data_IF_368039197037
#
_entry.id   IF_368039197037
#
_cell.length_a   1.000
_cell.length_b   1.000
_cell.length_c   1.000
_cell.angle_alpha   90.00
_cell.angle_beta   90.00
_cell.angle_gamma   90.00
#
_symmetry.space_group_name_H-M   'P 1'
#
loop_
_entity.id
_entity.type
_entity.pdbx_description
1 polymer ?
#
# COMPACT_ATOMS: atom_id res chain seq x y z
N UNK A 1 12.65 -22.04 -32.85
CA UNK A 1 13.39 -21.43 -31.90
C UNK A 1 12.86 -21.07 -30.86
N UNK A 2 13.68 -21.31 -29.38
CA UNK A 2 12.67 -20.93 -28.41
C UNK A 2 12.66 -19.23 -28.21
N UNK A 3 11.51 -18.82 -27.36
CA UNK A 3 10.98 -16.93 -27.37
C UNK A 3 11.67 -17.16 -26.12
N UNK A 4 12.82 -16.71 -26.12
CA UNK A 4 13.58 -16.04 -25.14
C UNK A 4 13.10 -14.51 -24.66
N UNK A 5 12.50 -14.16 -23.43
CA UNK A 5 12.40 -12.30 -22.59
C UNK A 5 12.92 -11.98 -21.39
N UNK A 6 12.95 -10.79 -21.34
CA UNK A 6 13.30 -10.61 -19.87
C UNK A 6 11.71 -9.76 -19.37
N UNK A 7 11.57 -10.31 -18.13
CA UNK A 7 10.25 -9.51 -17.60
C UNK A 7 10.41 -8.90 -16.33
N UNK A 8 10.14 -7.36 -16.07
CA UNK A 8 10.57 -6.93 -14.99
C UNK A 8 9.30 -6.42 -13.53
N UNK A 9 9.37 -6.63 -12.80
CA UNK A 9 8.13 -5.97 -12.35
C UNK A 9 8.88 -5.88 -10.51
N UNK A 10 8.23 -4.52 -10.45
CA UNK A 10 8.95 -3.97 -8.78
C UNK A 10 7.86 -3.92 -7.79
N UNK A 11 8.15 -3.70 -6.62
CA UNK A 11 7.32 -3.26 -5.00
C UNK A 11 8.24 -2.65 -4.67
N UNK A 12 7.22 -1.47 -3.75
CA UNK A 12 7.38 -0.88 -2.52
C UNK A 12 6.96 -1.15 -1.28
N UNK A 13 7.96 -0.73 0.00
CA UNK A 13 7.59 -1.51 0.92
C UNK A 13 6.45 -0.59 2.04
N UNK A 14 5.72 -0.90 2.95
CA UNK A 14 5.28 -0.25 3.67
C UNK A 14 4.60 1.35 4.52
N UNK A 15 6.63 1.78 4.28
CA UNK A 15 6.64 3.15 4.08
C UNK A 15 7.22 3.94 3.47
N UNK A 16 6.90 3.34 2.06
CA UNK A 16 6.78 3.98 0.74
C UNK A 16 5.66 4.93 0.93
N UNK A 17 6.05 7.00 0.72
CA UNK A 17 4.96 7.58 0.60
C UNK A 17 3.61 7.06 0.09
N UNK A 18 3.55 7.01 -1.07
CA UNK A 18 2.20 6.31 -1.76
C UNK A 18 1.41 5.24 -0.79
N UNK A 19 2.28 4.13 -0.12
CA UNK A 19 1.85 3.34 0.23
C UNK A 19 1.18 3.22 2.00
N UNK A 20 2.18 4.60 2.24
CA UNK A 20 1.46 5.34 3.93
C UNK A 20 0.20 6.29 3.59
N UNK A 21 -0.07 6.25 2.55
CA UNK A 21 -1.51 6.94 1.68
C UNK A 21 -2.45 6.18 1.97
N UNK A 22 -2.10 4.88 1.34
CA UNK A 22 -3.55 4.12 1.43
C UNK A 22 -3.05 3.06 2.50
N UNK A 23 -2.42 2.94 3.22
CA UNK A 23 -2.37 2.70 4.93
C UNK A 23 -3.44 3.12 5.24
N UNK A 24 -3.01 4.39 5.58
CA UNK A 24 -3.80 5.76 6.25
C UNK A 24 -5.46 5.65 5.77
N UNK A 25 -5.51 5.99 4.29
CA UNK A 25 -7.41 5.88 3.60
C UNK A 25 -7.76 4.14 4.44
N UNK A 26 -7.03 3.47 4.44
CA UNK A 26 -7.81 1.84 4.50
C UNK A 26 -8.22 1.67 6.28
N UNK A 27 -6.63 2.53 7.45
CA UNK A 27 -7.42 2.33 8.16
C UNK A 27 -8.24 3.19 8.87
N UNK A 28 -8.32 4.40 7.96
CA UNK A 28 -10.16 5.17 8.24
C UNK A 28 -11.36 4.62 7.61
N UNK A 29 -11.24 3.30 6.50
CA UNK A 29 -12.12 2.58 6.51
C UNK A 29 -12.43 1.82 6.99
N UNK A 30 -11.48 0.99 7.87
CA UNK A 30 -11.59 -0.46 8.95
C UNK A 30 -12.18 0.51 10.25
N UNK A 31 -11.60 1.67 10.72
CA UNK A 31 -12.24 2.54 11.85
C UNK A 31 -13.76 2.79 11.32
N UNK A 32 -14.45 2.85 9.96
CA UNK A 32 -15.57 3.37 9.95
C UNK A 32 -16.53 1.77 10.19
N UNK A 33 -15.66 1.00 9.62
CA UNK A 33 -16.47 -0.64 9.51
C UNK A 33 -16.61 -0.77 10.84
N UNK A 34 -16.08 -0.42 11.65
CA UNK A 34 -15.96 -1.27 12.62
C UNK A 34 -17.04 -0.64 13.99
N UNK A 35 -17.41 0.42 13.36
CA UNK A 35 -18.19 0.52 14.29
C UNK A 35 -19.87 0.94 13.65
N UNK A 36 -19.50 1.08 12.28
CA UNK A 36 -20.87 1.05 11.12
C UNK A 36 -20.28 0.52 9.98
N UNK A 37 -20.76 -1.16 10.28
CA UNK A 37 -20.61 -2.10 8.97
C UNK A 37 -21.44 -1.29 8.05
N UNK A 38 -22.16 -0.24 7.37
CA UNK A 38 -22.85 0.08 6.48
C UNK A 38 -22.43 1.28 6.01
N UNK A 39 -21.00 1.86 6.49
CA UNK A 39 -20.33 2.88 5.99
C UNK A 39 -19.92 2.55 4.95
N UNK A 40 -20.09 4.00 4.27
CA UNK A 40 -19.39 4.36 3.07
C UNK A 40 -18.63 5.22 2.75
N UNK A 41 -17.16 4.92 2.23
CA UNK A 41 -16.08 5.60 2.22
C UNK A 41 -15.37 5.76 1.37
N UNK A 42 -15.30 7.07 0.85
CA UNK A 42 -14.15 7.22 -0.27
C UNK A 42 -13.49 7.40 0.56
N UNK A 43 -12.15 7.56 1.16
CA UNK A 43 -11.19 7.96 1.95
C UNK A 43 -9.75 8.38 1.32
N UNK A 44 -9.76 9.53 0.60
CA UNK A 44 -8.22 9.83 -0.07
C UNK A 44 -7.09 10.45 0.86
N UNK A 45 -5.71 10.27 0.54
CA UNK A 45 -4.58 10.67 1.93
C UNK A 45 -3.83 10.65 0.90
N UNK A 46 -3.43 12.44 1.38
CA UNK A 46 -2.13 13.26 0.67
C UNK A 46 -0.67 13.20 1.72
N UNK A 47 0.49 12.78 1.65
CA UNK A 47 1.46 13.06 2.39
C UNK A 47 2.78 13.85 2.36
N UNK A 48 2.94 14.74 2.81
CA UNK A 48 4.62 15.51 2.13
C UNK A 48 5.12 16.17 3.71
N UNK A 49 6.28 16.02 4.06
CA UNK A 49 7.39 16.81 5.48
C UNK A 49 6.39 16.04 6.60
N UNK A 50 5.82 16.96 6.96
CA UNK A 50 4.84 16.82 8.07
C UNK A 50 3.50 16.94 8.64
N UNK A 51 2.74 17.00 7.28
CA UNK A 51 1.67 17.33 7.03
C UNK A 51 0.79 15.63 6.39
N UNK A 52 0.07 15.77 6.87
CA UNK A 52 -1.12 14.62 6.37
C UNK A 52 -2.26 15.36 6.05
N UNK A 53 -3.20 15.17 4.75
CA UNK A 53 -4.39 15.69 4.70
C UNK A 53 -5.44 13.50 4.49
N UNK A 54 -6.34 13.80 5.18
CA UNK A 54 -7.51 13.32 4.72
C UNK A 54 -8.62 13.81 4.69
N UNK A 55 -9.13 12.77 2.93
CA UNK A 55 -10.22 13.91 2.24
C UNK A 55 -11.00 13.13 1.85
N UNK A 56 -12.22 13.72 1.80
CA UNK A 56 -13.05 12.75 0.22
C UNK A 56 -14.45 12.44 1.11
N UNK A 57 -15.51 11.61 0.76
CA UNK A 57 -16.68 11.67 1.35
C UNK A 57 -16.75 10.36 1.91
N UNK A 58 -17.31 10.55 3.35
CA UNK A 58 -17.51 9.73 3.95
C UNK A 58 -19.22 9.64 4.78
N UNK A 59 -19.74 8.47 4.24
CA UNK A 59 -20.98 8.43 5.05
C UNK A 59 -20.99 7.13 6.07
N UNK A 60 -20.96 7.77 6.94
CA UNK A 60 -21.01 6.80 8.65
C UNK A 60 -21.92 7.33 9.75
N UNK A 61 -22.15 6.21 10.76
CA UNK A 61 -22.22 6.65 12.15
C UNK A 61 -20.94 6.42 13.05
N UNK A 62 -20.13 6.01 12.63
CA UNK A 62 -19.10 5.92 13.53
C UNK A 62 -18.35 7.42 13.89
N UNK A 63 -17.47 7.33 14.93
CA UNK A 63 -16.85 8.51 15.47
C UNK A 63 -15.52 8.36 15.48
N UNK A 64 -14.81 9.16 14.70
CA UNK A 64 -13.67 8.98 14.42
C UNK A 64 -12.78 10.16 14.57
N UNK A 65 -11.54 9.69 15.68
CA UNK A 65 -10.65 10.82 15.29
C UNK A 65 -9.62 10.40 14.55
N UNK A 66 -9.72 11.33 13.37
CA UNK A 66 -8.56 11.10 12.27
C UNK A 66 -7.22 11.46 12.67
N UNK A 67 -6.87 12.07 13.83
CA UNK A 67 -5.31 12.74 14.14
C UNK A 67 -4.85 11.47 14.94
N UNK A 68 -6.00 10.74 15.50
CA UNK A 68 -5.59 9.10 16.73
C UNK A 68 -5.07 8.13 15.36
N UNK A 69 -5.99 8.00 14.54
CA UNK A 69 -5.73 7.05 13.53
C UNK A 69 -4.81 7.30 12.47
N UNK A 70 -4.36 8.38 12.11
CA UNK A 70 -3.31 8.53 11.33
C UNK A 70 -1.80 8.17 11.99
N UNK A 71 -1.69 8.68 13.38
CA UNK A 71 -0.63 8.79 14.02
C UNK A 71 -0.32 7.67 14.63
N UNK A 72 -1.41 6.39 14.57
CA UNK A 72 -1.43 5.26 14.89
C UNK A 72 -0.72 4.38 13.98
N UNK A 73 -1.22 4.63 12.35
CA UNK A 73 -1.12 4.00 11.28
C UNK A 73 0.51 4.35 11.18
N UNK A 74 0.65 5.90 11.24
CA UNK A 74 2.27 5.81 10.79
C UNK A 74 3.61 5.71 11.85
N UNK A 75 2.84 5.25 13.39
CA UNK A 75 3.68 4.85 13.92
C UNK A 75 3.97 3.01 14.06
N UNK A 76 2.93 2.84 13.71
CA UNK A 76 3.12 1.04 13.18
C UNK A 76 3.60 0.44 11.78
N UNK A 77 4.36 1.90 10.95
CA UNK A 77 5.24 1.72 9.84
C UNK A 77 6.37 1.82 9.99
N UNK A 78 6.61 2.71 11.33
CA UNK A 78 7.34 2.91 12.01
C UNK A 78 8.40 4.33 12.06
N UNK A 79 7.66 5.33 11.47
CA UNK A 79 8.17 6.48 11.44
C UNK A 79 7.72 7.32 12.57
N UNK A 80 9.01 6.78 13.70
CA UNK A 80 8.79 7.23 15.39
C UNK A 80 10.16 7.69 15.39
N UNK A 81 11.15 7.95 14.98
CA UNK A 81 12.42 8.22 15.35
C UNK A 81 13.09 9.42 15.36
N UNK A 82 13.36 10.65 16.14
CA UNK A 82 13.90 11.68 16.55
C UNK A 82 14.19 12.66 15.02
N UNK A 83 15.28 11.96 14.66
CA UNK A 83 15.95 12.19 13.18
C UNK A 83 14.63 12.24 11.84
N UNK A 84 13.76 12.11 12.13
CA UNK A 84 12.52 12.14 11.01
C UNK A 84 11.82 12.85 10.72
N UNK A 85 11.41 13.52 9.97
CA UNK A 85 10.92 14.90 9.15
C UNK A 85 9.53 14.38 9.27
N UNK A 86 8.95 13.34 8.72
CA UNK A 86 7.58 12.54 8.94
C UNK A 86 7.62 11.80 9.79
N UNK A 87 6.90 12.42 11.07
CA UNK A 87 6.96 11.38 11.99
C UNK A 87 5.29 10.79 13.30
N UNK A 88 5.32 9.90 13.58
CA UNK A 88 3.88 10.17 14.21
C UNK A 88 3.32 11.28 15.39
N UNK A 89 4.13 11.34 16.15
CA UNK A 89 4.02 12.52 16.96
C UNK A 89 4.20 14.17 16.29
N UNK A 90 4.62 14.08 15.89
CA UNK A 90 5.24 15.47 15.01
C UNK A 90 4.02 15.81 13.39
N UNK A 91 3.36 15.15 13.26
CA UNK A 91 2.78 15.08 11.85
C UNK A 91 1.54 16.27 12.36
N UNK A 92 0.68 16.82 11.77
CA UNK A 92 -0.08 17.71 11.43
C UNK A 92 -1.29 17.41 10.68
N UNK A 93 -2.14 17.27 10.76
CA UNK A 93 -3.26 16.41 10.22
C UNK A 93 -4.54 16.79 9.84
N UNK A 94 -4.69 17.08 8.46
CA UNK A 94 -5.64 18.45 8.42
C UNK A 94 -7.25 17.20 7.99
N UNK A 95 -8.65 17.03 8.44
CA UNK A 95 -9.64 16.57 7.93
C UNK A 95 -10.32 17.48 7.17
N UNK A 96 -10.50 17.14 5.21
CA UNK A 96 -11.20 17.57 4.42
C UNK A 96 -12.15 16.66 3.88
N UNK A 97 -13.54 16.10 4.96
CA UNK A 97 -14.20 15.10 4.77
C UNK A 97 -15.53 15.78 4.85
N UNK A 98 -16.44 15.47 3.51
CA UNK A 98 -18.01 15.88 3.43
C UNK A 98 -18.78 14.18 3.24
N UNK A 99 -19.94 14.46 3.70
CA UNK A 99 -20.66 13.15 3.26
C UNK A 99 -20.58 12.86 1.81
N UNK A 100 -21.22 12.35 1.24
CA UNK A 100 -21.57 11.12 0.26
C UNK A 100 -22.36 12.34 -1.04
N UNK A 101 -22.09 12.59 -1.66
CA UNK A 101 -23.63 13.05 -2.44
C UNK A 101 -25.05 12.62 -2.68
N UNK A 102 -26.14 13.25 -2.83
CA UNK A 102 -27.13 12.67 -2.34
C UNK A 102 -27.32 12.36 -4.06
N UNK A 103 -26.51 12.60 -4.94
CA UNK A 103 -27.35 12.38 -6.51
C UNK A 103 -26.74 11.22 -6.43
N UNK A 104 -25.42 10.54 -6.09
CA UNK A 104 -24.44 9.12 -6.38
C UNK A 104 -24.89 8.20 -5.35
N UNK A 105 -25.61 8.68 -3.96
CA UNK A 105 -26.36 7.59 -3.54
C UNK A 105 -27.82 7.06 -4.21
N UNK A 106 -28.76 7.55 -4.74
CA UNK A 106 -29.79 7.58 -5.50
C UNK A 106 -29.16 6.38 -6.45
N UNK A 107 -28.07 6.59 -7.45
CA UNK A 107 -27.52 6.12 -8.52
C UNK A 107 -27.29 4.20 -8.37
N UNK A 108 -26.67 4.57 -6.72
CA UNK A 108 -26.10 3.16 -6.10
C UNK A 108 -27.00 2.40 -5.36
N UNK A 109 -28.09 3.01 -4.41
CA UNK A 109 -28.77 2.44 -3.60
C UNK A 109 -29.77 1.11 -4.31
N UNK A 110 -29.52 0.07 -3.04
CA UNK A 110 -30.66 -1.30 -3.39
C UNK A 110 -32.19 -0.42 -3.29
N UNK A 111 -32.34 0.29 -4.08
CA UNK A 111 -33.90 0.45 -3.97
C UNK A 111 -34.64 1.15 -5.30
N UNK A 112 -35.77 1.01 -5.44
CA UNK A 112 -36.34 1.15 -6.82
C UNK A 112 -36.42 2.99 -7.20
N UNK A 113 -35.80 3.31 -8.05
CA UNK A 113 -35.86 4.55 -8.94
C UNK A 113 -36.00 5.01 -10.25
N UNK A 114 -36.81 5.70 -10.84
CA UNK A 114 -37.05 6.16 -11.75
C UNK A 114 -35.54 6.23 -12.91
N UNK A 115 -36.35 4.83 -13.74
CA UNK A 115 -34.77 4.64 -14.65
C UNK A 115 -33.71 3.56 -14.39
N UNK A 116 -34.48 3.10 -12.97
CA UNK A 116 -33.47 1.55 -12.60
C UNK A 116 -34.53 0.41 -13.31
N UNK A 117 -33.81 -0.50 -14.11
CA UNK A 117 -34.56 -1.61 -14.30
C UNK A 117 -34.81 -2.87 -12.77
N UNK A 118 -34.11 -2.75 -11.99
CA UNK A 118 -33.88 -3.37 -10.61
C UNK A 118 -33.80 -2.75 -9.91
N UNK A 119 -34.21 -3.08 -8.13
CA UNK A 119 -34.50 -2.36 -7.04
C UNK A 119 -32.62 -3.23 -6.52
N UNK A 120 -31.97 -3.55 -6.80
CA UNK A 120 -30.47 -4.63 -6.91
C UNK A 120 -29.27 -3.05 -6.59
N UNK A 121 -28.45 -2.88 -5.72
CA UNK A 121 -27.07 -2.04 -5.98
C UNK A 121 -26.38 -2.08 -7.26
N UNK A 122 -26.95 -0.91 -7.58
CA UNK A 122 -25.73 -0.61 -9.08
C UNK A 122 -24.28 -0.55 -8.77
N UNK A 123 -23.54 -0.66 -9.76
CA UNK A 123 -21.97 0.06 -9.04
C UNK A 123 -22.18 1.30 -8.81
N UNK A 124 -20.57 1.59 -8.02
CA UNK A 124 -20.35 3.26 -7.44
C UNK A 124 -20.00 4.14 -8.57
N UNK A 125 -19.67 3.46 -9.85
CA UNK A 125 -19.29 4.48 -11.18
C UNK A 125 -18.94 3.27 -12.02
N UNK A 126 -18.84 3.68 -13.26
CA UNK A 126 -18.51 2.96 -14.46
C UNK A 126 -16.77 2.49 -14.10
N UNK A 127 -17.00 1.20 -15.05
CA UNK A 127 -15.22 0.72 -14.27
C UNK A 127 -15.02 -0.39 -15.15
N UNK A 128 -13.76 -0.79 -15.77
CA UNK A 128 -13.34 -2.61 -16.33
C UNK A 128 -12.25 -3.26 -15.30
N UNK A 129 -12.53 -4.24 -15.41
CA UNK A 129 -11.80 -5.21 -14.08
C UNK A 129 -11.01 -6.07 -15.02
N UNK A 130 -9.85 -6.60 -14.41
CA UNK A 130 -9.49 -7.63 -15.25
C UNK A 130 -8.98 -8.97 -13.90
N UNK A 131 -8.83 -9.55 -13.87
CA UNK A 131 -8.62 -11.06 -12.79
C UNK A 131 -7.27 -11.73 -13.76
N UNK A 132 -6.11 -12.14 -13.08
CA UNK A 132 -4.77 -12.93 -13.40
C UNK A 132 -4.80 -14.17 -12.72
N UNK A 133 -4.26 -14.87 -13.04
CA UNK A 133 -3.74 -16.30 -12.38
C UNK A 133 -3.15 -16.94 -13.57
N UNK A 134 -1.60 -17.27 -13.00
CA UNK A 134 -0.86 -18.39 -12.97
C UNK A 134 0.11 -19.12 -12.46
N UNK A 135 0.52 -19.99 -13.02
CA UNK A 135 0.82 -21.60 -12.12
C UNK A 135 2.59 -21.29 -12.01
N UNK A 136 2.98 -20.18 -12.16
CA UNK A 136 4.51 -19.92 -11.81
C UNK A 136 4.91 -19.35 -10.66
N UNK A 137 3.78 -19.57 -9.64
CA UNK A 137 3.84 -19.54 -8.05
C UNK A 137 2.97 -20.08 -7.35
N UNK A 138 3.16 -20.60 -6.36
CA UNK A 138 2.32 -21.59 -4.96
C UNK A 138 0.92 -20.70 -5.18
N UNK A 139 1.02 -19.33 -4.82
CA UNK A 139 -0.09 -18.48 -4.89
C UNK A 139 -0.50 -17.75 -6.19
N UNK A 140 -0.54 -18.30 -6.93
CA UNK A 140 -0.66 -18.31 -8.55
C UNK A 140 -0.94 -17.30 -9.28
N UNK A 141 0.29 -16.43 -8.95
CA UNK A 141 0.74 -15.38 -9.32
C UNK A 141 1.90 -15.11 -9.89
N UNK A 142 2.76 -14.27 -10.84
CA UNK A 142 3.50 -14.14 -11.50
C UNK A 142 4.55 -14.02 -10.69
N UNK A 143 5.75 -14.57 -11.24
CA UNK A 143 6.52 -14.82 -10.50
C UNK A 143 7.42 -13.50 -10.15
N UNK A 144 7.86 -12.41 -11.14
CA UNK A 144 8.52 -11.21 -11.14
C UNK A 144 7.61 -9.99 -10.02
N UNK A 145 6.28 -10.14 -10.03
CA UNK A 145 5.99 -8.93 -8.34
C UNK A 145 5.90 -9.88 -7.22
N UNK A 146 5.30 -11.08 -7.64
CA UNK A 146 5.78 -11.76 -6.06
C UNK A 146 7.37 -12.11 -5.40
N UNK A 147 8.39 -12.31 -6.12
CA UNK A 147 9.52 -11.67 -5.75
C UNK A 147 9.69 -10.34 -5.59
N UNK A 148 9.73 -9.15 -6.04
CA UNK A 148 9.83 -8.12 -5.68
C UNK A 148 8.81 -7.84 -4.42
N UNK A 149 7.47 -8.49 -3.46
CA UNK A 149 6.33 -8.16 -2.55
C UNK A 149 7.63 -8.80 -1.77
N UNK A 150 7.76 -10.24 -1.98
CA UNK A 150 8.71 -11.07 -1.15
C UNK A 150 10.18 -10.21 -0.04
N UNK A 151 10.79 -9.18 -1.37
CA UNK A 151 12.05 -8.59 -0.84
C UNK A 151 11.33 -7.22 0.07
N UNK A 152 9.91 -6.63 -0.30
CA UNK A 152 10.27 -6.21 0.31
C UNK A 152 9.61 -6.34 1.84
N UNK A 153 8.22 -7.54 1.73
CA UNK A 153 8.07 -8.41 3.04
C UNK A 153 9.42 -8.60 4.42
N UNK A 154 10.07 -8.71 3.56
CA UNK A 154 10.98 -9.42 3.85
C UNK A 154 11.79 -8.57 4.99
N UNK A 155 12.28 -7.52 4.26
CA UNK A 155 12.99 -6.13 4.73
C UNK A 155 12.26 -5.09 5.54
N UNK A 156 10.61 -5.43 5.56
CA UNK A 156 10.01 -4.69 6.99
C UNK A 156 10.20 -5.75 8.06
N UNK A 157 9.67 -6.98 7.59
CA UNK A 157 9.66 -7.98 8.64
C UNK A 157 11.44 -7.67 9.41
N UNK A 158 12.34 -7.67 9.12
CA UNK A 158 13.84 -7.76 9.96
C UNK A 158 14.09 -5.97 10.67
N UNK A 159 13.22 -5.16 9.69
CA UNK A 159 13.31 -3.74 10.49
C UNK A 159 12.69 -3.93 11.78
N UNK A 160 11.20 -4.44 11.00
CA UNK A 160 10.04 -4.57 12.60
C UNK A 160 10.92 -5.34 13.74
N UNK A 161 11.78 -6.32 13.38
CA UNK A 161 12.34 -7.14 14.42
C UNK A 161 13.92 -6.31 15.30
N UNK A 162 13.55 -5.27 14.87
CA UNK A 162 14.66 -4.37 15.61
C UNK A 162 16.16 -4.72 15.86
N UNK A 163 16.48 -5.64 15.18
CA UNK A 163 18.08 -6.34 15.46
C UNK A 163 18.47 -5.47 14.05
N UNK A 164 18.18 -5.11 12.93
CA UNK A 164 19.30 -4.08 12.12
C UNK A 164 18.57 -2.88 12.19
N UNK A 165 19.24 -1.97 13.18
CA UNK A 165 18.80 -0.55 13.54
C UNK A 165 19.04 0.94 12.96
N UNK A 166 19.67 0.87 11.49
CA UNK A 166 20.01 1.06 10.62
C UNK A 166 18.84 0.95 9.75
N UNK A 167 18.01 0.43 9.68
CA UNK A 167 16.87 0.24 8.61
C UNK A 167 16.09 1.19 8.72
N UNK A 168 15.22 1.98 7.76
CA UNK A 168 14.28 2.90 7.96
C UNK A 168 13.20 2.08 6.83
N UNK A 169 12.15 3.01 7.12
CA UNK A 169 10.49 2.31 6.57
C UNK A 169 10.00 2.42 5.16
N UNK A 170 11.18 3.30 4.56
CA UNK A 170 10.88 3.06 3.16
C UNK A 170 12.09 2.65 2.27
N UNK A 171 11.35 1.41 1.34
CA UNK A 171 12.09 0.52 0.81
C UNK A 171 11.49 0.32 -0.50
N UNK A 172 12.39 -0.24 -1.83
CA UNK A 172 11.99 -0.52 -2.84
C UNK A 172 12.56 -1.89 -3.73
N UNK A 173 11.84 -2.40 -4.17
CA UNK A 173 12.46 -3.50 -4.45
C UNK A 173 12.11 -4.07 -6.31
N UNK A 174 12.70 -3.82 -7.03
CA UNK A 174 12.84 -4.75 -8.18
C UNK A 174 13.64 -6.02 -8.64
N UNK A 175 12.74 -7.14 -9.10
CA UNK A 175 13.25 -8.27 -9.99
C UNK A 175 13.08 -8.39 -11.45
N UNK A 176 13.89 -8.69 -12.40
CA UNK A 176 13.98 -9.07 -13.56
C UNK A 176 13.87 -10.66 -13.79
N UNK A 177 13.27 -11.60 -14.46
CA UNK A 177 13.23 -12.63 -14.48
C UNK A 177 13.45 -13.13 -16.05
N UNK A 178 14.33 -14.03 -16.56
CA UNK A 178 14.30 -14.63 -17.76
C UNK A 178 13.45 -15.85 -17.75
N UNK A 179 12.94 -15.24 -19.03
CA UNK A 179 11.61 -16.29 -19.73
C UNK A 179 11.69 -17.08 -20.56
N UNK A 180 12.00 -18.25 -20.59
CA UNK A 180 11.71 -19.21 -21.68
C UNK A 180 10.72 -20.34 -21.98
N UNK A 181 9.96 -19.86 -23.88
CA UNK A 181 8.50 -20.52 -23.33
C UNK A 181 7.79 -20.28 -22.93
N UNK A 182 7.16 -18.91 -22.17
CA UNK A 182 6.40 -18.65 -21.06
C UNK A 182 6.72 -19.43 -19.83
N UNK A 183 8.12 -20.10 -19.55
CA UNK A 183 8.60 -20.38 -18.32
C UNK A 183 9.49 -19.41 -17.63
N UNK A 184 9.25 -18.87 -16.32
CA UNK A 184 10.56 -18.30 -15.92
C UNK A 184 11.64 -19.26 -15.53
N UNK A 185 12.75 -18.84 -16.04
CA UNK A 185 14.02 -20.08 -15.88
C UNK A 185 15.51 -19.43 -15.29
N UNK A 186 14.92 -18.01 -14.63
CA UNK A 186 16.06 -17.77 -13.61
C UNK A 186 16.11 -16.05 -13.88
N UNK A 187 16.85 -15.41 -12.20
CA UNK A 187 16.90 -14.22 -12.41
C UNK A 187 17.95 -13.29 -12.99
N UNK A 188 17.83 -12.25 -14.05
CA UNK A 188 19.10 -11.40 -14.58
C UNK A 188 18.87 -10.37 -13.38
N UNK A 189 18.51 -9.78 -12.93
CA UNK A 189 18.68 -8.67 -12.00
C UNK A 189 18.05 -8.54 -10.55
N UNK A 190 18.50 -8.05 -9.69
CA UNK A 190 17.44 -7.62 -8.64
C UNK A 190 17.98 -6.31 -8.31
N UNK A 191 17.27 -5.47 -8.19
CA UNK A 191 17.47 -3.89 -7.29
C UNK A 191 16.59 -3.84 -5.86
N UNK A 192 17.45 -3.29 -5.13
CA UNK A 192 16.84 -3.28 -3.89
C UNK A 192 17.18 -1.37 -3.47
N UNK A 193 16.54 -1.01 -3.19
CA UNK A 193 16.79 0.56 -2.25
C UNK A 193 16.18 0.10 -0.96
N UNK A 194 16.23 0.83 -0.27
CA UNK A 194 16.64 0.87 1.63
C UNK A 194 17.00 2.08 1.92
N UNK A 195 15.79 2.93 2.10
CA UNK A 195 16.65 3.84 3.46
C UNK A 195 16.70 3.39 4.84
N UNK A 196 18.02 4.41 5.09
CA UNK A 196 18.77 3.47 5.87
C UNK A 196 19.19 5.34 6.64
N UNK A 197 19.81 4.44 7.95
CA UNK A 197 20.47 6.11 8.59
C UNK A 197 21.87 6.21 8.12
N UNK A 198 22.34 7.74 8.74
CA UNK A 198 23.66 8.49 7.65
C UNK A 198 24.82 7.73 8.13
N UNK A 199 24.99 6.64 9.51
CA UNK A 199 26.19 6.08 9.26
C UNK A 199 26.53 4.82 8.91
N UNK A 200 25.40 3.92 8.36
CA UNK A 200 25.68 2.54 7.50
C UNK A 200 26.73 2.81 6.29
N UNK A 201 27.53 2.19 6.37
CA UNK A 201 28.26 2.04 5.13
C UNK A 201 27.36 1.65 3.92
N UNK A 202 27.93 1.75 2.96
CA UNK A 202 27.16 1.47 1.58
C UNK A 202 27.48 0.00 1.44
N UNK A 203 29.08 -0.81 1.78
CA UNK A 203 29.34 -2.14 1.51
C UNK A 203 28.81 -2.60 2.73
N UNK A 204 28.18 -2.46 3.31
CA UNK A 204 27.34 -3.25 4.63
C UNK A 204 25.91 -3.68 4.15
N UNK A 205 25.17 -2.12 3.83
CA UNK A 205 23.99 -2.20 3.18
C UNK A 205 24.13 -3.32 2.27
N UNK A 206 24.89 -3.26 1.02
CA UNK A 206 24.75 -4.14 0.19
C UNK A 206 25.45 -5.48 0.70
N UNK A 207 26.14 -5.94 1.18
CA UNK A 207 26.45 -7.19 1.97
C UNK A 207 25.13 -7.85 2.61
N UNK A 208 24.45 -6.66 3.36
CA UNK A 208 23.08 -7.05 3.79
C UNK A 208 21.98 -7.77 3.59
N UNK A 209 21.68 -6.79 2.35
CA UNK A 209 20.56 -7.06 0.79
C UNK A 209 20.80 -8.50 0.65
N UNK A 210 22.38 -8.44 -0.05
CA UNK A 210 22.75 -9.58 -0.70
C UNK A 210 22.35 -11.21 0.15
N UNK A 211 22.81 -10.38 1.91
CA UNK A 211 23.28 -12.00 2.58
C UNK A 211 21.98 -12.50 3.14
N UNK A 212 20.85 -11.52 3.91
CA UNK A 212 19.63 -11.55 4.34
C UNK A 212 18.32 -11.31 3.67
N UNK A 213 18.58 -10.42 2.68
CA UNK A 213 17.06 -10.28 1.83
C UNK A 213 17.22 -10.89 0.69
N UNK A 214 17.84 -11.45 -0.20
CA UNK A 214 18.06 -12.02 -1.52
C UNK A 214 18.43 -13.49 -1.47
#
# INVERSE_FOLDING_TARGET
MSRSYIFSSESVAEGHPDKVCDTISDAVLDACLAQDPHSRVACETYAKSNIVIVGGEITTKAKLDYLQIVRDTVREIGYVHDDDIFHADKIFVSSMITEQSPDIAQGVDARAAEGKETAEQGAGDQGLMFGYACDETPELMPAPIMFAHRLGRELTRIRKNGKVRWLRPDAKSQVSVIYEDRKPIGISCVVVSTQHTGDVKHSEIRSFVIEEII
#
